data_IF_171225620955
#
_entry.id   IF_171225620955
#
_cell.length_a   1.000
_cell.length_b   1.000
_cell.length_c   1.000
_cell.angle_alpha   90.00
_cell.angle_beta   90.00
_cell.angle_gamma   90.00
#
_symmetry.space_group_name_H-M   'P 1'
#
loop_
_entity.id
_entity.type
_entity.pdbx_description
1 polymer ?
#
# COMPACT_ATOMS: atom_id res chain seq x y z
N UNK A 1 -12.84 0.60 19.54
CA UNK A 1 -10.80 1.47 18.91
C UNK A 1 -11.40 2.06 17.46
N UNK A 2 -11.58 3.02 17.21
CA UNK A 2 -11.61 3.67 15.91
C UNK A 2 -10.24 3.81 15.39
N UNK A 3 -10.11 2.42 14.55
CA UNK A 3 -8.71 2.26 14.00
C UNK A 3 -8.43 3.57 12.35
N UNK A 4 -8.14 4.70 13.08
CA UNK A 4 -8.23 5.40 11.30
C UNK A 4 -7.56 5.04 9.93
N UNK A 5 -8.41 4.76 8.59
CA UNK A 5 -8.50 4.65 7.74
C UNK A 5 -6.97 4.55 7.38
N UNK A 6 -6.03 6.42 7.64
CA UNK A 6 -5.10 7.01 7.23
C UNK A 6 -4.18 6.06 8.16
N UNK A 7 -3.84 5.79 9.62
CA UNK A 7 -2.95 4.78 10.47
C UNK A 7 -2.66 3.99 9.30
N UNK A 8 -3.60 2.71 9.39
CA UNK A 8 -3.13 1.60 8.48
C UNK A 8 -3.05 1.76 6.77
N UNK A 9 -3.57 2.64 6.04
CA UNK A 9 -3.27 3.17 4.95
C UNK A 9 -1.35 3.13 5.05
N UNK A 10 -1.00 3.70 5.68
CA UNK A 10 0.80 4.48 6.05
C UNK A 10 1.49 2.82 6.23
N UNK A 11 0.93 1.81 6.79
CA UNK A 11 1.64 0.76 7.52
C UNK A 11 1.68 0.02 6.35
N UNK A 12 0.18 -0.15 5.35
CA UNK A 12 0.45 -0.68 4.13
C UNK A 12 1.82 -0.04 3.24
N UNK A 13 2.23 0.87 2.92
CA UNK A 13 2.72 1.92 1.83
C UNK A 13 3.95 1.16 2.66
N UNK A 14 4.47 0.90 3.86
CA UNK A 14 5.33 0.99 4.40
C UNK A 14 5.78 -0.61 4.19
N UNK A 15 4.66 -1.54 4.45
CA UNK A 15 5.45 -2.29 4.34
C UNK A 15 5.75 -3.19 3.13
N UNK A 16 4.81 -2.65 1.70
CA UNK A 16 5.07 -2.63 0.16
C UNK A 16 6.00 -2.03 -0.14
N UNK A 17 7.01 -1.29 0.55
CA UNK A 17 8.21 -0.20 0.53
C UNK A 17 8.87 -1.98 0.74
N UNK A 18 9.42 -1.84 1.96
CA UNK A 18 10.00 -3.14 2.30
C UNK A 18 9.64 -4.51 1.85
N UNK A 19 8.75 -4.73 1.36
CA UNK A 19 8.79 -5.92 0.09
C UNK A 19 9.23 -5.65 -1.00
N UNK A 20 9.55 -4.28 -1.61
CA UNK A 20 9.99 -3.74 -2.78
C UNK A 20 11.93 -3.88 -2.78
N UNK A 21 12.08 -2.83 -1.37
CA UNK A 21 13.59 -3.90 -1.11
C UNK A 21 14.09 -4.83 -0.88
N UNK A 22 13.30 -5.59 0.06
CA UNK A 22 14.08 -7.27 -0.23
C UNK A 22 13.91 -7.78 -1.53
N UNK A 23 13.03 -7.42 -2.39
CA UNK A 23 12.59 -7.85 -3.92
C UNK A 23 13.79 -7.74 -5.16
N UNK A 24 14.37 -6.31 -4.67
CA UNK A 24 15.54 -5.43 -5.25
C UNK A 24 16.61 -6.50 -4.80
N UNK A 25 17.11 -6.65 -3.69
CA UNK A 25 17.85 -6.87 -3.49
C UNK A 25 17.72 -8.86 -4.16
N UNK A 26 17.07 -9.58 -3.61
CA UNK A 26 16.63 -10.95 -3.87
C UNK A 26 16.75 -10.98 -5.48
N UNK A 27 16.49 -9.95 -6.43
CA UNK A 27 17.06 -9.71 -7.97
C UNK A 27 18.91 -10.04 -7.87
N UNK A 28 19.24 -11.04 -7.70
CA UNK A 28 20.19 -11.24 -7.91
C UNK A 28 21.39 -11.00 -9.73
N UNK A 29 20.90 -12.36 -10.30
CA UNK A 29 21.70 -12.54 -11.52
C UNK A 29 20.15 -12.05 -12.68
N UNK A 30 19.39 -12.14 -12.44
CA UNK A 30 17.82 -11.69 -12.62
C UNK A 30 16.31 -11.33 -12.14
N UNK A 31 16.00 -10.43 -12.31
CA UNK A 31 14.65 -10.29 -12.17
C UNK A 31 13.47 -11.35 -11.94
N UNK A 32 13.70 -12.44 -12.89
CA UNK A 32 13.19 -13.25 -12.84
C UNK A 32 13.05 -14.27 -12.37
N UNK A 33 13.30 -14.23 -10.94
CA UNK A 33 13.46 -15.42 -10.09
C UNK A 33 12.51 -15.45 -9.23
N UNK A 34 11.83 -16.14 -9.31
CA UNK A 34 10.62 -16.52 -8.15
C UNK A 34 10.45 -16.27 -6.83
N UNK A 35 11.26 -15.96 -6.00
CA UNK A 35 11.13 -14.90 -4.75
C UNK A 35 10.92 -13.48 -5.46
N UNK A 36 11.50 -12.82 -6.21
CA UNK A 36 11.55 -11.59 -6.49
C UNK A 36 10.41 -11.50 -7.00
N UNK A 37 9.13 -12.00 -7.88
CA UNK A 37 7.95 -12.13 -8.43
C UNK A 37 7.36 -11.81 -8.16
N UNK A 38 7.87 -13.20 -6.56
CA UNK A 38 6.06 -13.12 -5.38
C UNK A 38 6.72 -12.11 -4.66
N UNK A 39 7.76 -11.77 -4.05
CA UNK A 39 7.79 -9.95 -3.64
C UNK A 39 7.25 -9.19 -4.32
N UNK A 40 7.27 -9.44 -5.33
CA UNK A 40 6.70 -7.73 -5.85
C UNK A 40 5.67 -7.99 -6.16
N UNK A 41 4.95 -9.29 -6.26
CA UNK A 41 3.41 -9.27 -6.29
C UNK A 41 2.63 -9.14 -4.90
N UNK A 42 3.28 -9.43 -3.65
CA UNK A 42 2.99 -9.14 -2.21
C UNK A 42 3.04 -7.20 -2.44
N UNK A 43 4.20 -6.86 -2.35
CA UNK A 43 4.78 -5.11 -2.38
C UNK A 43 3.67 -4.42 -3.51
N UNK A 44 3.02 -4.94 -4.49
CA UNK A 44 1.86 -4.63 -5.25
C UNK A 44 0.54 -4.37 -4.91
N UNK A 45 0.23 -5.53 -3.88
CA UNK A 45 -1.23 -5.53 -3.23
C UNK A 45 -1.43 -4.82 -2.39
N UNK A 46 0.30 -4.91 -1.28
CA UNK A 46 0.10 -3.48 -0.65
C UNK A 46 -0.05 -2.60 -0.93
N UNK A 47 0.33 -1.67 -1.75
CA UNK A 47 0.16 -0.74 -2.80
C UNK A 47 -1.36 -0.08 -2.82
N UNK A 48 -2.09 -1.62 -3.55
CA UNK A 48 -3.27 -0.82 -4.15
C UNK A 48 -3.94 -1.18 -2.73
N UNK A 49 -4.10 -2.04 -1.42
CA UNK A 49 -4.73 -1.65 -0.33
C UNK A 49 -4.55 -0.02 0.24
N UNK A 50 -3.19 -0.05 0.13
CA UNK A 50 -2.65 1.69 0.89
C UNK A 50 -3.63 2.46 -0.14
N UNK A 51 -4.19 2.35 -1.48
CA UNK A 51 -3.94 3.27 -2.46
C UNK A 51 -5.98 3.56 -1.99
N UNK A 52 -6.20 2.16 -1.81
CA UNK A 52 -7.66 2.29 -1.53
C UNK A 52 -8.72 3.00 0.04
N UNK A 53 -7.28 2.78 1.05
CA UNK A 53 -7.71 3.11 2.27
C UNK A 53 -7.17 4.61 1.88
N UNK A 54 -6.54 5.54 1.59
CA UNK A 54 -6.40 6.39 0.74
C UNK A 54 -7.45 7.55 0.22
N UNK A 55 -8.10 6.51 -1.08
CA UNK A 55 -8.99 6.82 -1.79
C UNK A 55 -10.39 6.99 -0.05
N UNK A 56 -10.75 6.06 -0.19
CA UNK A 56 -11.78 6.26 1.12
C UNK A 56 -11.33 7.12 1.92
N UNK A 57 -10.80 8.06 2.83
CA UNK A 57 -10.34 8.96 3.27
C UNK A 57 -10.50 10.10 2.73
N UNK A 58 -10.26 10.11 1.24
CA UNK A 58 -10.31 11.61 0.46
C UNK A 58 -12.14 11.11 0.34
N UNK A 59 -12.54 10.40 0.19
CA UNK A 59 -14.11 10.57 -0.13
C UNK A 59 -14.59 10.39 1.14
N UNK A 60 -14.39 9.94 2.37
CA UNK A 60 -15.19 10.56 3.45
C UNK A 60 -14.75 12.11 3.53
N UNK A 61 -13.89 12.66 3.49
CA UNK A 61 -13.76 14.13 3.33
C UNK A 61 -14.32 14.64 2.35
N UNK A 62 -14.62 14.17 1.53
CA UNK A 62 -15.39 15.25 0.24
C UNK A 62 -16.96 15.26 0.67
N UNK A 63 -17.39 13.58 1.31
CA UNK A 63 -18.57 13.64 2.04
C UNK A 63 -18.72 14.80 2.46
N UNK A 64 -18.21 14.82 3.93
CA UNK A 64 -18.52 15.94 5.18
C UNK A 64 -18.23 17.43 4.50
N UNK A 65 -17.22 17.72 3.60
CA UNK A 65 -17.28 18.81 3.23
C UNK A 65 -18.56 19.36 1.91
N UNK A 66 -18.82 18.54 1.67
CA UNK A 66 -20.66 18.68 1.49
C UNK A 66 -21.80 18.82 2.13
N UNK A 67 -21.82 17.90 2.76
CA UNK A 67 -22.69 18.26 4.20
C UNK A 67 -22.85 19.98 5.00
N UNK A 68 -21.76 20.71 4.61
CA UNK A 68 -21.12 21.78 5.40
C UNK A 68 -21.53 23.03 4.76
N UNK A 69 -22.21 22.49 3.12
CA UNK A 69 -22.72 23.80 2.27
C UNK A 69 -24.28 24.17 2.04
#
# INVERSE_FOLDING_TARGET
MRISPLRSAFFYIALGALFTYIAIQSADETIFNFITIALATFATIDFVVAVRLMNLHFRIKKANDKDKK
#
